data_IF_178328440294
#
_entry.id   IF_178328440294
#
_cell.length_a   1.000
_cell.length_b   1.000
_cell.length_c   1.000
_cell.angle_alpha   90.00
_cell.angle_beta   90.00
_cell.angle_gamma   90.00
#
_symmetry.space_group_name_H-M   'P 1'
#
loop_
_entity.id
_entity.type
_entity.pdbx_description
1 polymer ?
#
# COMPACT_ATOMS: atom_id res chain seq x y z
N UNK A 1 14.39 -9.73 -20.78
CA UNK A 1 12.43 -9.78 -20.20
C UNK A 1 12.58 -8.91 -19.03
N UNK A 2 11.13 -8.23 -19.11
CA UNK A 2 11.01 -7.77 -18.29
C UNK A 2 10.95 -8.45 -16.32
N UNK A 3 11.45 -7.63 -15.92
CA UNK A 3 11.63 -8.57 -14.20
C UNK A 3 10.52 -7.88 -13.61
N UNK A 4 10.24 -9.06 -12.68
CA UNK A 4 9.24 -8.96 -11.69
C UNK A 4 9.35 -7.21 -11.20
N UNK A 5 7.71 -6.79 -11.08
CA UNK A 5 7.85 -5.46 -10.56
C UNK A 5 8.01 -5.60 -8.64
N UNK A 6 8.53 -4.31 -7.91
CA UNK A 6 8.58 -4.63 -6.54
C UNK A 6 7.21 -3.60 -5.89
N UNK A 7 6.05 -3.98 -5.10
CA UNK A 7 4.95 -3.09 -5.05
C UNK A 7 5.30 -3.36 -3.27
N UNK A 8 6.28 -1.60 -3.18
CA UNK A 8 6.05 -1.46 -1.95
C UNK A 8 5.06 -0.39 -1.51
N UNK A 9 4.45 -0.83 0.27
CA UNK A 9 3.65 -0.09 1.12
C UNK A 9 4.62 0.06 2.23
N UNK A 10 4.12 1.60 2.97
CA UNK A 10 4.73 2.14 3.90
C UNK A 10 3.90 1.42 5.22
N UNK A 11 2.94 0.70 5.05
CA UNK A 11 2.10 -0.04 6.13
C UNK A 11 2.67 -1.84 5.69
N UNK A 12 2.67 -2.78 7.16
CA UNK A 12 2.86 -4.00 7.13
C UNK A 12 1.79 -4.45 6.47
N UNK A 13 2.51 -5.42 5.08
CA UNK A 13 1.41 -6.45 4.93
C UNK A 13 1.81 -7.64 4.78
N UNK A 14 0.96 -8.86 4.47
CA UNK A 14 1.25 -9.80 4.84
C UNK A 14 0.89 -10.61 3.33
N UNK A 15 2.09 -11.28 2.52
CA UNK A 15 2.38 -12.21 1.52
C UNK A 15 1.46 -13.38 1.64
N UNK A 16 0.38 -13.45 1.02
CA UNK A 16 -0.18 -14.90 1.08
C UNK A 16 -0.01 -15.85 -0.07
N UNK A 17 -0.01 -15.44 -1.17
CA UNK A 17 0.51 -16.61 -2.33
C UNK A 17 1.16 -15.52 -3.33
N UNK A 18 1.52 -16.18 -4.56
CA UNK A 18 1.82 -15.61 -5.77
C UNK A 18 1.43 -16.43 -6.95
N UNK A 19 1.14 -16.39 -8.14
CA UNK A 19 0.62 -17.24 -9.49
C UNK A 19 1.36 -16.80 -10.58
N UNK A 20 1.40 -17.71 -11.81
CA UNK A 20 1.28 -17.17 -12.93
C UNK A 20 0.10 -16.81 -13.54
N UNK A 21 -0.16 -16.22 -14.70
CA UNK A 21 -1.35 -15.85 -15.18
C UNK A 21 -2.51 -15.04 -14.49
N UNK A 22 -3.23 -15.30 -15.15
CA UNK A 22 -4.49 -14.60 -14.77
C UNK A 22 -4.87 -15.01 -13.39
N UNK A 23 -5.46 -13.72 -12.47
CA UNK A 23 -6.03 -14.27 -10.70
C UNK A 23 -7.63 -14.80 -10.94
N UNK A 24 -7.85 -15.30 -10.32
CA UNK A 24 -9.27 -16.07 -10.19
C UNK A 24 -9.42 -16.17 -9.29
N UNK A 25 -10.75 -16.39 -8.62
CA UNK A 25 -11.64 -16.40 -7.16
C UNK A 25 -11.06 -17.64 -6.77
N UNK A 26 -10.81 -18.79 -7.44
CA UNK A 26 -10.25 -20.40 -7.03
C UNK A 26 -9.04 -20.14 -6.53
N UNK A 27 -8.18 -19.42 -7.03
CA UNK A 27 -6.84 -19.11 -6.32
C UNK A 27 -6.89 -18.92 -4.41
N UNK A 28 -7.73 -18.21 -4.48
CA UNK A 28 -8.48 -18.07 -2.41
C UNK A 28 -7.92 -19.09 -1.93
N UNK A 29 -8.44 -20.24 -2.17
CA UNK A 29 -8.06 -21.40 -1.49
C UNK A 29 -7.30 -22.11 -1.29
N UNK A 30 -6.06 -21.34 -2.32
CA UNK A 30 -4.38 -21.74 -1.97
C UNK A 30 -3.78 -20.52 -1.29
N UNK A 31 -4.60 -19.55 -0.23
CA UNK A 31 -3.87 -18.81 0.14
C UNK A 31 -3.20 -19.10 1.44
N UNK A 32 -1.76 -19.20 1.62
CA UNK A 32 -1.36 -19.10 3.17
C UNK A 32 -2.09 -18.21 4.12
N UNK A 33 -2.93 -18.51 4.98
CA UNK A 33 -3.76 -18.00 5.82
C UNK A 33 -2.89 -18.17 7.11
N UNK A 34 -2.42 -19.15 7.34
CA UNK A 34 -1.95 -19.22 8.54
C UNK A 34 -0.51 -18.74 9.03
N UNK A 35 0.34 -18.62 8.54
CA UNK A 35 2.05 -18.32 8.93
C UNK A 35 2.55 -17.58 7.72
N UNK A 36 1.67 -16.43 6.85
CA UNK A 36 1.90 -15.55 6.02
C UNK A 36 3.09 -14.45 6.33
N UNK A 37 4.31 -14.56 5.45
CA UNK A 37 5.29 -13.45 5.59
C UNK A 37 4.58 -12.06 5.58
N UNK A 38 5.09 -11.54 7.13
CA UNK A 38 4.91 -10.42 7.16
C UNK A 38 6.29 -9.45 6.03
N UNK A 39 5.91 -8.64 5.33
CA UNK A 39 6.72 -7.65 4.35
C UNK A 39 6.10 -6.62 3.95
N UNK A 40 7.20 -5.89 3.78
CA UNK A 40 6.76 -4.48 2.95
C UNK A 40 6.93 -4.31 1.69
N UNK A 41 7.70 -5.06 1.31
CA UNK A 41 7.60 -4.84 -0.17
C UNK A 41 7.10 -6.46 -0.75
N UNK A 42 6.52 -6.74 -1.88
CA UNK A 42 6.11 -8.06 -2.87
C UNK A 42 5.95 -7.56 -3.72
N UNK A 43 6.87 -9.12 -4.47
CA UNK A 43 7.35 -9.16 -5.95
C UNK A 43 6.02 -9.12 -6.88
N UNK A 44 6.22 -8.68 -7.81
CA UNK A 44 4.77 -9.08 -8.80
C UNK A 44 5.48 -9.57 -9.99
N UNK A 45 5.34 -11.10 -10.34
CA UNK A 45 6.28 -11.26 -11.47
C UNK A 45 5.38 -10.90 -13.07
N UNK A 46 6.19 -11.21 -13.80
CA UNK A 46 5.59 -10.90 -15.53
C UNK A 46 4.48 -11.56 -15.79
N UNK A 47 2.82 -10.87 -16.09
CA UNK A 47 1.74 -11.85 -16.39
C UNK A 47 1.16 -12.82 -15.44
N UNK A 48 1.89 -12.34 -13.80
CA UNK A 48 1.00 -13.10 -12.82
C UNK A 48 0.44 -11.71 -12.07
N UNK A 49 0.58 -12.76 -10.85
CA UNK A 49 -0.63 -12.12 -9.70
C UNK A 49 0.38 -12.12 -8.11
N UNK A 50 0.15 -11.30 -7.58
CA UNK A 50 0.71 -11.39 -5.62
C UNK A 50 -0.57 -11.02 -4.97
N UNK A 51 -0.69 -11.74 -3.93
CA UNK A 51 -2.27 -11.89 -2.93
C UNK A 51 -1.51 -11.17 -1.60
N UNK A 52 -1.65 -10.20 -1.51
CA UNK A 52 -1.85 -9.48 0.09
C UNK A 52 -2.88 -9.24 0.77
N UNK A 53 -2.24 -8.93 1.87
CA UNK A 53 -3.37 -9.09 3.36
C UNK A 53 -2.68 -7.66 3.82
N UNK A 54 -3.45 -6.63 4.26
CA UNK A 54 -2.97 -5.57 4.44
C UNK A 54 -3.98 -4.80 5.93
N UNK A 55 -3.91 -4.91 7.34
CA UNK A 55 -4.44 -4.35 8.34
C UNK A 55 -4.50 -2.97 8.14
N UNK A 56 -5.57 -2.45 8.51
CA UNK A 56 -5.70 -1.12 8.48
C UNK A 56 -6.19 -0.08 9.44
N UNK A 57 -5.26 -0.77 10.26
CA UNK A 57 -5.73 -0.22 11.82
C UNK A 57 -4.68 1.32 12.21
N UNK A 58 -3.94 1.99 11.27
CA UNK A 58 -3.74 3.07 11.54
C UNK A 58 -3.94 3.92 10.87
N UNK A 59 -4.73 5.25 10.96
CA UNK A 59 -5.52 6.00 9.92
C UNK A 59 -4.10 7.21 9.63
N UNK A 60 -4.88 7.80 8.45
CA UNK A 60 -3.73 8.40 7.64
C UNK A 60 -4.08 8.10 5.97
N UNK A 61 -2.90 8.71 5.70
CA UNK A 61 -2.88 8.78 3.76
C UNK A 61 -1.54 7.52 4.01
N UNK A 62 -1.69 6.18 2.87
CA UNK A 62 -0.34 5.64 2.95
C UNK A 62 -0.53 5.52 1.46
N UNK A 63 0.36 5.25 1.01
CA UNK A 63 1.26 5.45 -0.27
C UNK A 63 1.49 3.37 -0.50
N UNK A 64 0.84 2.86 -2.03
CA UNK A 64 1.35 1.67 -2.35
C UNK A 64 1.81 1.96 -3.31
N UNK A 65 3.02 1.83 -3.94
CA UNK A 65 3.84 1.85 -5.39
C UNK A 65 4.88 1.02 -5.90
N UNK A 66 4.94 0.99 -6.96
CA UNK A 66 6.22 0.43 -7.81
C UNK A 66 8.05 0.96 -7.20
N UNK A 67 8.74 0.00 -6.30
CA UNK A 67 9.60 0.67 -6.58
C UNK A 67 10.38 0.74 -7.52
N UNK A 68 10.33 0.40 -8.57
CA UNK A 68 10.89 0.95 -9.68
C UNK A 68 10.91 2.54 -10.56
N UNK A 69 12.20 3.31 -10.02
CA UNK A 69 11.41 4.64 -10.17
C UNK A 69 11.01 5.28 -11.21
N UNK A 70 11.32 4.75 -12.69
CA UNK A 70 10.43 4.93 -13.84
C UNK A 70 9.45 4.83 -13.92
N UNK A 71 9.29 3.41 -13.18
CA UNK A 71 7.14 2.98 -12.99
C UNK A 71 6.51 4.30 -12.16
N UNK A 72 7.29 4.70 -11.35
CA UNK A 72 6.46 5.36 -10.17
C UNK A 72 6.48 6.60 -10.59
N UNK A 73 7.70 7.29 -11.06
CA UNK A 73 7.52 9.01 -11.98
C UNK A 73 6.97 8.65 -13.16
N UNK A 74 6.07 7.30 -13.73
CA UNK A 74 4.74 7.42 -14.93
C UNK A 74 3.89 6.98 -14.35
N UNK A 75 3.59 7.45 -12.84
CA UNK A 75 2.49 7.10 -11.96
C UNK A 75 1.63 6.02 -11.51
N UNK A 76 2.61 5.28 -11.48
CA UNK A 76 2.43 3.65 -11.20
C UNK A 76 2.40 3.55 -9.45
N UNK A 77 1.23 4.03 -8.92
CA UNK A 77 0.88 4.27 -7.82
C UNK A 77 -0.39 4.71 -7.49
N UNK A 78 -0.71 4.34 -5.84
CA UNK A 78 -1.93 4.40 -5.05
C UNK A 78 -2.18 5.06 -3.91
N UNK A 79 -3.11 6.08 -3.82
CA UNK A 79 -2.93 6.44 -2.45
C UNK A 79 -4.32 5.76 -2.17
N UNK A 80 -4.19 5.43 -0.40
CA UNK A 80 -5.51 4.62 0.80
C UNK A 80 -5.28 5.88 1.26
N UNK A 81 -6.64 6.24 1.79
CA UNK A 81 -6.98 6.91 2.78
C UNK A 81 -7.46 5.83 3.66
N UNK A 82 -7.05 5.93 5.30
CA UNK A 82 -7.96 5.25 6.26
C UNK A 82 -8.31 6.19 7.30
N UNK A 83 -9.34 6.50 7.42
CA UNK A 83 -10.23 7.71 8.35
C UNK A 83 -11.20 6.92 8.99
N UNK A 84 -11.17 7.79 10.35
CA UNK A 84 -11.98 7.41 10.96
C UNK A 84 -12.94 8.79 11.73
N UNK A 85 -14.21 9.01 12.62
CA UNK A 85 -14.80 9.92 12.83
C UNK A 85 -14.09 10.25 14.30
N UNK A 86 -13.94 9.41 14.77
CA UNK A 86 -13.51 9.71 16.36
C UNK A 86 -12.11 9.85 16.61
N UNK A 87 -11.58 11.10 17.92
CA UNK A 87 -10.49 11.56 17.76
C UNK A 87 -9.93 10.95 18.78
N UNK A 88 -8.43 9.98 18.43
CA UNK A 88 -8.09 9.46 19.94
C UNK A 88 -6.69 9.87 19.22
N UNK A 89 -5.75 9.41 20.76
CA UNK A 89 -3.89 9.33 20.44
C UNK A 89 -3.62 8.20 19.67
N UNK A 90 -4.40 7.20 18.57
CA UNK A 90 -3.78 5.71 18.40
C UNK A 90 -4.17 6.20 16.37
N UNK A 91 -5.15 7.49 16.31
CA UNK A 91 -5.80 8.20 15.03
C UNK A 91 -4.39 9.18 14.69
N UNK A 92 -4.68 9.32 13.11
CA UNK A 92 -4.12 10.11 12.62
C UNK A 92 -4.28 11.94 13.30
N UNK A 93 -2.84 12.14 13.77
CA UNK A 93 -2.51 13.87 14.46
C UNK A 93 -2.85 14.56 13.38
N UNK A 94 -3.64 15.77 13.94
CA UNK A 94 -3.51 16.88 13.48
C UNK A 94 -2.22 17.42 12.54
N UNK A 95 -2.54 18.20 11.72
CA UNK A 95 -0.85 18.42 10.66
C UNK A 95 -0.25 19.24 11.35
N UNK A 96 1.47 19.02 11.53
CA UNK A 96 2.17 19.83 12.21
C UNK A 96 2.19 21.17 12.08
N UNK A 97 2.74 22.32 12.52
CA UNK A 97 2.61 23.55 12.60
C UNK A 97 3.68 23.96 11.88
N UNK A 98 4.79 22.97 11.60
CA UNK A 98 5.96 22.79 10.47
C UNK A 98 5.81 22.12 9.17
N UNK A 99 4.75 22.10 9.06
CA UNK A 99 4.18 21.11 7.55
C UNK A 99 4.31 22.44 6.78
N UNK A 100 4.62 22.16 5.55
CA UNK A 100 4.71 22.78 4.11
C UNK A 100 3.71 22.61 3.70
N UNK A 101 2.90 23.88 3.53
CA UNK A 101 1.19 23.55 2.67
C UNK A 101 1.37 24.27 1.27
N UNK A 102 0.60 23.70 0.24
CA UNK A 102 0.76 24.19 -0.50
C UNK A 102 -0.68 23.75 -1.50
N UNK A 103 -0.65 24.58 -2.81
CA UNK A 103 -2.40 24.13 -3.39
C UNK A 103 -3.54 24.78 -2.88
N UNK A 104 -4.40 23.94 -2.27
CA UNK A 104 -5.31 24.07 -1.58
C UNK A 104 -5.65 24.27 -0.19
N UNK A 105 -4.23 23.70 0.44
CA UNK A 105 -3.90 23.57 1.24
C UNK A 105 -3.13 25.12 2.21
N UNK A 106 -2.79 25.70 1.15
CA UNK A 106 -1.44 26.83 1.88
C UNK A 106 -2.33 28.20 2.42
N UNK A 107 -3.93 27.92 2.89
CA UNK A 107 -4.50 28.69 3.63
C UNK A 107 -5.51 27.79 4.63
N UNK A 108 -5.14 27.16 5.05
CA UNK A 108 -5.38 26.31 6.54
C UNK A 108 -4.94 26.66 7.55
N UNK A 109 -5.67 27.24 8.65
CA UNK A 109 -4.84 27.28 9.88
C UNK A 109 -4.10 26.43 10.41
N UNK A 110 -2.88 26.30 11.31
CA UNK A 110 -2.71 25.64 11.64
C UNK A 110 -2.93 26.01 13.43
#
# INVERSE_FOLDING_TARGET
>A
MPGADLLTLDHRLNAFRYGNGQWTEMQRQTYNLVDAQARRTVQVYPSGWSAILVSLDNQGMWNLRSAIWDRQYLGQQLYLRVWTPEPSFANEYSIPTNAILCGRAAGLPH
#
